data_IF_889142132757
#
_entry.id   IF_889142132757
#
_cell.length_a   1.000
_cell.length_b   1.000
_cell.length_c   1.000
_cell.angle_alpha   90.00
_cell.angle_beta   90.00
_cell.angle_gamma   90.00
#
_symmetry.space_group_name_H-M   'P 1'
#
loop_
_entity.id
_entity.type
_entity.pdbx_description
1 polymer ?
#
# COMPACT_ATOMS: atom_id res chain seq x y z
N UNK A 1 12.40 -33.97 59.71
CA UNK A 1 11.21 -34.45 60.36
C UNK A 1 10.56 -33.71 58.70
N UNK A 2 10.03 -34.54 57.93
CA UNK A 2 9.27 -35.36 57.93
C UNK A 2 7.66 -34.61 58.16
N UNK A 3 6.97 -34.34 57.32
CA UNK A 3 6.29 -35.56 56.25
C UNK A 3 5.33 -34.52 55.42
N UNK A 4 5.09 -35.20 53.93
CA UNK A 4 3.86 -35.04 52.77
C UNK A 4 2.62 -35.34 53.62
N UNK A 5 1.85 -34.47 52.89
CA UNK A 5 0.73 -35.10 52.39
C UNK A 5 0.04 -34.46 50.98
N UNK A 6 -0.11 -35.60 50.31
CA UNK A 6 -0.30 -35.27 48.57
C UNK A 6 -2.05 -36.08 48.38
N UNK A 7 -2.52 -35.05 47.63
CA UNK A 7 -4.28 -34.95 47.38
C UNK A 7 -4.21 -35.58 46.01
N UNK A 8 -5.25 -36.70 46.21
CA UNK A 8 -5.46 -37.65 44.71
C UNK A 8 -6.70 -37.53 43.75
N UNK A 9 -5.86 -37.23 42.43
CA UNK A 9 -6.86 -38.04 41.35
C UNK A 9 -8.21 -37.70 41.17
N UNK A 10 -8.83 -36.78 40.25
CA UNK A 10 -10.09 -37.26 39.54
C UNK A 10 -9.99 -37.34 38.18
N UNK A 11 -10.04 -38.86 37.91
CA UNK A 11 -10.11 -39.47 36.22
C UNK A 11 -11.29 -38.99 36.06
N UNK A 12 -11.37 -38.48 34.66
CA UNK A 12 -13.02 -38.46 33.91
C UNK A 12 -13.14 -39.68 33.21
N UNK A 13 -13.89 -40.85 33.25
CA UNK A 13 -14.20 -41.98 32.22
C UNK A 13 -15.37 -41.56 30.88
N UNK A 14 -14.61 -41.53 29.71
CA UNK A 14 -15.69 -41.53 29.01
C UNK A 14 -15.88 -42.74 28.46
N UNK A 15 -16.85 -43.58 28.55
CA UNK A 15 -17.83 -44.40 28.04
C UNK A 15 -18.12 -44.86 26.45
N UNK A 16 -17.73 -45.40 25.72
CA UNK A 16 -17.95 -45.73 24.59
C UNK A 16 -19.57 -46.63 24.11
N UNK A 17 -20.10 -46.19 23.07
CA UNK A 17 -21.32 -46.59 22.33
C UNK A 17 -21.23 -46.49 21.30
N UNK A 18 -20.82 -47.82 20.44
CA UNK A 18 -21.58 -49.47 20.01
C UNK A 18 -21.99 -48.40 18.29
N UNK A 19 -21.62 -48.93 17.58
CA UNK A 19 -22.05 -48.83 16.15
C UNK A 19 -23.75 -49.75 15.95
N UNK A 20 -24.65 -49.02 15.44
CA UNK A 20 -25.56 -50.08 14.83
C UNK A 20 -25.60 -49.39 13.15
N UNK A 21 -25.54 -50.42 12.61
CA UNK A 21 -25.62 -51.46 11.28
C UNK A 21 -26.70 -50.47 11.14
N UNK A 22 -26.75 -50.32 9.17
CA UNK A 22 -27.77 -50.21 7.78
C UNK A 22 -27.62 -50.40 6.96
N UNK A 23 -27.43 -51.57 6.29
CA UNK A 23 -27.26 -52.06 5.27
C UNK A 23 -27.91 -51.67 3.77
N UNK A 24 -27.21 -51.09 2.81
CA UNK A 24 -28.34 -50.65 1.56
C UNK A 24 -27.87 -51.42 0.85
N UNK A 25 -29.15 -52.31 0.43
CA UNK A 25 -29.22 -53.63 -0.66
C UNK A 25 -29.36 -52.98 -2.12
N UNK A 26 -28.14 -52.91 -2.91
CA UNK A 26 -28.42 -52.94 -4.42
C UNK A 26 -29.62 -54.10 -5.22
N UNK A 27 -30.49 -53.20 -5.32
CA UNK A 27 -31.32 -53.69 -6.66
C UNK A 27 -30.99 -53.81 -8.02
N UNK A 28 -31.01 -54.60 -8.47
CA UNK A 28 -30.38 -53.90 -10.39
C UNK A 28 -32.25 -53.93 -10.77
N UNK A 29 -32.02 -53.09 -12.03
CA UNK A 29 -32.82 -53.07 -12.79
C UNK A 29 -31.93 -52.45 -14.43
N UNK A 30 -32.28 -53.93 -15.48
CA UNK A 30 -31.77 -53.95 -16.42
C UNK A 30 -32.41 -52.84 -17.49
N UNK A 31 -31.92 -51.99 -18.36
CA UNK A 31 -32.06 -51.86 -20.00
C UNK A 31 -33.67 -51.82 -19.95
N UNK A 32 -33.81 -50.79 -20.87
CA UNK A 32 -34.44 -50.15 -22.11
C UNK A 32 -34.35 -49.32 -22.85
N UNK A 33 -33.51 -49.81 -24.71
CA UNK A 33 -32.78 -49.01 -25.17
C UNK A 33 -33.91 -47.45 -25.59
N UNK A 34 -33.13 -46.78 -26.81
CA UNK A 34 -32.74 -46.04 -27.77
C UNK A 34 -33.92 -44.01 -27.29
N UNK A 35 -32.49 -43.25 -27.20
CA UNK A 35 -32.37 -42.36 -27.77
C UNK A 35 -30.85 -42.04 -28.40
N UNK A 36 -31.02 -42.69 -29.39
CA UNK A 36 -29.97 -42.16 -30.44
C UNK A 36 -30.60 -40.73 -31.41
N UNK A 37 -30.44 -39.48 -30.99
CA UNK A 37 -31.11 -38.15 -32.31
C UNK A 37 -30.03 -37.77 -31.62
N UNK A 38 -28.77 -36.52 -32.33
CA UNK A 38 -28.79 -35.22 -32.63
C UNK A 38 -28.06 -34.45 -31.46
N UNK A 39 -26.90 -34.35 -31.03
CA UNK A 39 -26.08 -33.40 -30.21
C UNK A 39 -25.05 -32.97 -31.12
N UNK A 40 -25.02 -32.58 -32.31
CA UNK A 40 -23.86 -32.03 -33.13
C UNK A 40 -23.73 -30.76 -33.06
N UNK A 41 -22.26 -30.42 -33.04
CA UNK A 41 -22.04 -29.29 -32.38
C UNK A 41 -22.86 -28.05 -31.47
N UNK A 42 -22.10 -27.95 -30.43
CA UNK A 42 -21.72 -26.58 -29.70
C UNK A 42 -20.15 -26.71 -28.97
N UNK A 43 -18.92 -26.81 -30.16
CA UNK A 43 -18.18 -26.54 -30.21
C UNK A 43 -17.82 -24.99 -29.92
N UNK A 44 -18.95 -24.14 -29.00
CA UNK A 44 -18.72 -22.71 -28.76
C UNK A 44 -17.04 -22.65 -28.48
N UNK A 45 -16.25 -22.18 -29.13
CA UNK A 45 -15.13 -21.71 -28.76
C UNK A 45 -15.07 -21.00 -27.19
N UNK A 46 -14.46 -21.76 -26.52
CA UNK A 46 -13.61 -21.49 -25.47
C UNK A 46 -12.42 -20.92 -25.89
N UNK A 47 -12.70 -19.46 -26.65
CA UNK A 47 -11.71 -18.75 -26.52
C UNK A 47 -11.15 -18.52 -24.90
N UNK A 48 -10.09 -18.90 -24.61
CA UNK A 48 -9.31 -18.53 -23.49
C UNK A 48 -8.40 -17.42 -24.27
N UNK A 49 -8.85 -16.45 -24.81
CA UNK A 49 -8.53 -14.91 -24.81
C UNK A 49 -6.81 -15.40 -23.68
N UNK A 50 -6.23 -16.09 -23.46
CA UNK A 50 -4.95 -15.83 -22.53
C UNK A 50 -4.17 -14.95 -23.22
N UNK A 51 -4.84 -13.65 -23.25
CA UNK A 51 -3.98 -12.30 -23.16
C UNK A 51 -3.97 -11.96 -21.66
N UNK A 52 -3.11 -13.22 -20.71
CA UNK A 52 -2.76 -12.32 -19.74
C UNK A 52 -1.42 -11.46 -20.21
N UNK A 53 -2.61 -10.32 -20.61
CA UNK A 53 -1.55 -9.04 -20.48
C UNK A 53 -1.31 -9.21 -18.93
N UNK A 54 -0.07 -9.58 -18.92
CA UNK A 54 0.89 -9.52 -17.16
C UNK A 54 1.68 -8.17 -17.41
N UNK A 55 0.78 -7.43 -16.97
CA UNK A 55 0.35 -5.82 -16.62
C UNK A 55 1.15 -6.02 -14.95
N UNK A 56 2.69 -6.32 -15.26
CA UNK A 56 3.03 -6.11 -13.62
C UNK A 56 2.92 -4.70 -13.62
N UNK A 57 2.14 -4.39 -12.28
CA UNK A 57 2.07 -3.15 -11.56
C UNK A 57 3.02 -2.92 -11.47
N UNK A 58 3.56 -0.73 -11.22
CA UNK A 58 4.25 -0.63 -10.63
C UNK A 58 4.72 -0.70 -9.31
N UNK A 59 3.86 -0.40 -8.78
CA UNK A 59 3.71 -0.75 -7.11
C UNK A 59 3.22 -2.26 -6.80
N UNK A 60 3.53 -3.08 -5.92
CA UNK A 60 3.33 -4.08 -5.61
C UNK A 60 2.30 -4.29 -4.31
N UNK A 61 1.24 -4.23 -4.26
CA UNK A 61 0.11 -4.10 -3.08
C UNK A 61 0.37 -5.28 -1.75
N UNK A 62 0.39 -4.79 -0.48
CA UNK A 62 0.60 -5.14 0.36
C UNK A 62 2.37 -5.47 0.55
N UNK A 63 3.09 -4.78 0.34
CA UNK A 63 4.34 -4.25 0.48
C UNK A 63 5.02 -3.06 1.30
N UNK A 64 5.62 -2.88 2.20
CA UNK A 64 6.15 -1.97 3.02
C UNK A 64 6.93 -0.77 2.40
N UNK A 65 6.77 0.26 2.74
CA UNK A 65 7.07 1.69 2.56
C UNK A 65 7.03 2.49 3.08
N UNK A 66 8.25 2.88 3.48
CA UNK A 66 8.91 4.34 4.73
C UNK A 66 8.78 5.19 3.91
N UNK A 67 8.23 6.89 4.33
CA UNK A 67 8.04 8.01 3.96
C UNK A 67 9.39 8.58 4.61
N UNK A 68 10.19 9.29 4.05
CA UNK A 68 10.72 10.07 4.56
C UNK A 68 10.88 11.49 3.92
N UNK A 69 11.24 12.85 4.50
CA UNK A 69 11.36 14.07 3.97
C UNK A 69 12.60 14.96 3.91
N UNK A 70 12.72 15.30 3.17
CA UNK A 70 14.37 16.66 3.21
C UNK A 70 13.39 17.75 2.56
N UNK A 71 14.00 18.53 2.94
CA UNK A 71 14.17 20.32 2.32
C UNK A 71 15.63 20.91 1.98
N UNK A 72 15.25 21.56 0.87
CA UNK A 72 16.58 22.91 0.46
C UNK A 72 15.85 23.90 0.18
N UNK A 73 16.56 25.34 0.75
CA UNK A 73 15.67 26.55 0.00
C UNK A 73 17.00 27.20 0.23
N UNK A 74 17.39 28.56 -0.94
CA UNK A 74 18.27 28.81 -0.38
C UNK A 74 18.42 29.92 0.12
N UNK A 75 17.20 30.04 0.82
CA UNK A 75 16.69 31.32 1.57
C UNK A 75 16.72 30.98 3.09
N UNK A 76 16.20 29.63 3.37
CA UNK A 76 15.87 28.82 4.61
C UNK A 76 17.14 27.92 5.00
N UNK A 77 17.85 27.23 3.89
CA UNK A 77 18.69 26.17 4.25
C UNK A 77 20.15 26.40 3.43
N UNK A 78 20.22 27.77 3.41
CA UNK A 78 21.38 28.32 2.39
C UNK A 78 21.48 27.33 1.06
N UNK A 79 20.50 26.69 0.63
CA UNK A 79 20.87 26.15 -0.35
C UNK A 79 21.23 24.46 0.44
N UNK A 80 21.24 24.02 1.09
CA UNK A 80 21.65 22.98 1.20
C UNK A 80 20.40 21.91 1.86
N UNK A 81 20.47 20.24 0.96
CA UNK A 81 19.52 19.73 1.44
C UNK A 81 19.23 19.61 2.60
N UNK A 82 18.31 19.36 3.70
CA UNK A 82 18.10 19.42 5.21
C UNK A 82 17.21 17.93 5.14
N UNK A 83 17.65 17.77 6.66
CA UNK A 83 16.60 16.77 7.17
C UNK A 83 15.36 17.66 7.47
N UNK A 84 13.91 17.08 7.08
CA UNK A 84 13.07 18.15 7.70
C UNK A 84 12.75 18.24 9.01
N UNK A 85 13.09 17.03 10.22
CA UNK A 85 13.38 17.07 11.64
C UNK A 85 14.70 18.40 11.81
N UNK A 86 15.65 18.13 11.51
CA UNK A 86 16.47 19.17 11.44
C UNK A 86 15.91 20.49 11.49
N UNK A 87 14.90 20.24 10.55
CA UNK A 87 14.33 22.01 10.18
C UNK A 87 12.65 22.26 11.49
N UNK A 88 12.37 21.19 11.89
CA UNK A 88 11.39 21.00 12.94
C UNK A 88 11.92 21.37 14.24
N UNK A 89 13.26 21.22 14.70
CA UNK A 89 14.22 20.48 15.68
C UNK A 89 13.68 19.59 16.35
N UNK A 90 12.65 18.74 15.56
CA UNK A 90 12.77 16.93 16.10
C UNK A 90 13.66 15.92 16.13
N UNK A 91 13.88 14.95 17.18
CA UNK A 91 14.97 13.92 16.97
C UNK A 91 15.04 13.45 15.55
N UNK A 92 15.69 12.83 14.82
CA UNK A 92 16.32 11.98 13.65
C UNK A 92 15.04 11.32 13.40
N UNK A 93 14.34 10.98 12.48
CA UNK A 93 13.61 9.79 12.24
C UNK A 93 12.37 9.64 12.87
N UNK A 94 12.05 10.57 13.51
CA UNK A 94 10.58 10.97 14.13
C UNK A 94 9.46 11.42 13.50
N UNK A 95 9.88 11.89 12.04
CA UNK A 95 8.70 12.40 11.36
C UNK A 95 9.12 11.23 10.07
N UNK A 96 9.94 10.16 9.80
CA UNK A 96 9.59 8.96 9.73
C UNK A 96 8.20 8.10 9.80
N UNK A 97 7.71 8.11 8.48
CA UNK A 97 6.65 7.00 8.92
C UNK A 97 6.52 5.79 7.84
N UNK A 98 6.04 4.39 8.34
CA UNK A 98 5.97 3.31 7.90
C UNK A 98 4.38 2.88 7.11
N UNK A 99 3.98 2.55 6.20
CA UNK A 99 2.91 2.04 6.12
C UNK A 99 3.07 0.88 5.12
N UNK A 100 1.83 -0.52 5.07
CA UNK A 100 1.35 -1.44 3.89
C UNK A 100 0.55 -0.69 2.97
N UNK A 101 1.00 -0.93 1.59
CA UNK A 101 0.20 -0.37 0.60
C UNK A 101 -0.94 -1.32 0.59
N UNK A 102 -2.28 -0.72 0.85
CA UNK A 102 -3.51 -1.47 0.77
C UNK A 102 -4.43 -0.61 -0.02
N UNK A 103 -5.87 -0.69 -0.46
CA UNK A 103 -6.74 0.06 -0.72
C UNK A 103 -7.36 1.36 -0.41
N UNK A 104 -6.84 2.14 0.65
CA UNK A 104 -6.48 3.27 1.60
C UNK A 104 -5.57 4.09 1.87
N UNK A 105 -5.75 5.14 2.02
CA UNK A 105 -4.60 6.62 2.40
C UNK A 105 -3.98 5.98 3.48
N UNK A 106 -2.29 5.64 2.75
CA UNK A 106 -1.37 5.41 4.14
C UNK A 106 -0.91 6.50 4.78
N UNK A 107 -0.81 7.50 4.44
CA UNK A 107 -0.40 8.34 5.06
C UNK A 107 -1.14 9.50 5.33
N UNK A 108 -1.95 9.22 6.22
CA UNK A 108 -2.88 10.30 6.63
C UNK A 108 -2.49 11.62 7.64
N UNK A 109 -2.45 13.28 7.64
CA UNK A 109 -2.07 13.49 8.19
C UNK A 109 -0.51 13.63 8.27
N UNK A 110 -0.08 13.19 7.07
CA UNK A 110 1.50 12.94 7.29
C UNK A 110 2.08 14.35 7.38
N UNK A 111 3.38 14.26 7.91
CA UNK A 111 4.22 15.21 8.48
C UNK A 111 4.17 16.54 9.43
N UNK A 112 3.03 15.99 10.37
CA UNK A 112 2.76 17.02 11.46
C UNK A 112 1.25 17.68 10.98
N UNK A 113 0.78 17.03 9.97
CA UNK A 113 -0.60 17.26 9.40
C UNK A 113 -0.93 18.14 7.89
N UNK A 114 0.63 18.27 6.93
CA UNK A 114 0.41 18.99 6.19
C UNK A 114 -0.30 18.00 5.08
N UNK A 115 0.52 17.16 4.50
CA UNK A 115 -0.33 16.11 3.47
C UNK A 115 -0.70 14.98 4.02
N UNK A 116 -2.23 14.33 3.32
CA UNK A 116 -2.97 13.21 2.94
C UNK A 116 -2.17 12.70 1.83
N UNK A 117 -1.03 11.13 1.96
CA UNK A 117 -0.29 11.09 0.90
C UNK A 117 -1.17 9.60 0.89
N UNK A 118 -1.52 9.14 -0.64
CA UNK A 118 -2.06 7.87 -0.61
C UNK A 118 -0.94 7.31 -2.16
N UNK A 119 -1.18 6.03 -2.10
CA UNK A 119 0.17 5.28 -2.89
C UNK A 119 -0.67 3.82 -3.42
N UNK A 120 -1.28 4.05 -4.48
CA UNK A 120 -1.98 3.04 -5.25
C UNK A 120 -1.07 2.42 -6.00
N UNK A 121 -0.98 0.72 -6.63
CA UNK A 121 -0.28 0.31 -7.30
C UNK A 121 0.33 0.87 -8.74
N UNK A 122 -0.48 2.08 -9.10
CA UNK A 122 -0.01 2.68 -9.92
C UNK A 122 -0.17 4.30 -9.83
N UNK A 123 -0.29 4.90 -8.62
CA UNK A 123 -0.19 6.25 -8.34
C UNK A 123 0.47 6.50 -7.25
N UNK A 124 0.69 7.60 -6.80
CA UNK A 124 1.33 8.56 -5.69
C UNK A 124 0.38 9.69 -5.72
N UNK A 125 -0.60 10.10 -4.92
CA UNK A 125 -1.13 11.25 -4.43
C UNK A 125 -0.93 11.87 -3.33
N UNK A 126 -0.97 13.03 -3.23
CA UNK A 126 -0.65 13.79 -2.54
C UNK A 126 -2.21 14.47 -2.32
N UNK A 127 -2.54 15.44 -0.99
CA UNK A 127 -3.08 16.43 -0.78
C UNK A 127 -2.91 17.38 0.37
N UNK A 128 -2.53 18.71 0.18
CA UNK A 128 -2.49 19.24 1.08
C UNK A 128 -3.73 19.76 2.00
N UNK A 129 -3.42 18.93 3.60
CA UNK A 129 -4.72 19.15 4.39
C UNK A 129 -4.25 20.05 5.45
N UNK A 130 -3.69 20.65 5.84
CA UNK A 130 -3.11 21.77 6.79
C UNK A 130 -4.04 22.90 6.06
N UNK A 131 -4.54 23.44 6.96
CA UNK A 131 -5.08 24.83 7.06
C UNK A 131 -4.49 25.91 6.99
N UNK A 132 -5.61 27.11 6.71
CA UNK A 132 -4.90 28.54 6.91
C UNK A 132 -4.96 28.91 8.27
N UNK A 133 -4.08 29.26 8.80
CA UNK A 133 -3.57 29.66 10.20
C UNK A 133 -3.39 27.95 10.89
N UNK A 134 -2.80 27.23 10.63
CA UNK A 134 -2.43 26.07 11.08
C UNK A 134 -0.63 26.68 11.84
N UNK A 135 -0.97 25.77 12.77
CA UNK A 135 0.41 26.32 14.05
C UNK A 135 1.63 26.25 13.37
N UNK A 136 1.81 24.92 12.51
CA UNK A 136 3.24 24.56 12.07
C UNK A 136 2.97 25.30 10.62
N UNK A 137 2.21 24.45 9.35
CA UNK A 137 2.45 25.32 8.46
C UNK A 137 1.99 27.04 7.95
N UNK A 138 1.32 27.55 8.59
CA UNK A 138 0.32 28.63 8.37
C UNK A 138 0.86 29.78 7.96
N UNK A 139 2.19 30.24 8.23
CA UNK A 139 2.98 31.13 7.57
C UNK A 139 4.11 30.42 6.68
N UNK A 140 3.93 29.27 6.18
CA UNK A 140 4.75 28.53 5.75
C UNK A 140 3.96 28.79 3.53
N UNK A 141 2.84 28.82 3.68
CA UNK A 141 2.07 28.82 2.48
C UNK A 141 2.17 29.76 1.67
N UNK A 142 2.25 29.42 0.35
CA UNK A 142 3.16 30.50 -0.72
C UNK A 142 3.23 29.33 -1.82
N UNK A 143 3.39 30.16 -3.13
CA UNK A 143 4.10 30.07 -4.29
C UNK A 143 5.48 29.33 -3.99
N UNK A 144 6.22 28.86 -4.32
CA UNK A 144 7.63 27.92 -3.63
C UNK A 144 8.37 28.82 -4.65
N UNK A 145 9.28 29.30 -3.60
CA UNK A 145 10.29 30.38 -4.95
C UNK A 145 11.49 29.69 -5.43
N UNK A 146 12.01 29.98 -6.61
CA UNK A 146 13.53 29.09 -7.19
C UNK A 146 14.68 28.88 -6.03
N UNK A 147 14.96 27.56 -6.02
CA UNK A 147 15.87 27.07 -5.76
C UNK A 147 15.58 26.36 -4.00
N UNK A 148 13.77 26.06 -4.33
CA UNK A 148 12.93 25.39 -3.07
C UNK A 148 13.60 24.23 -3.38
N UNK A 149 13.41 23.11 -2.91
CA UNK A 149 12.82 21.95 -3.20
C UNK A 149 12.61 20.82 -2.07
N UNK A 150 11.19 20.38 -2.20
CA UNK A 150 10.64 19.56 -1.01
C UNK A 150 10.67 17.86 -1.56
N UNK A 151 11.14 17.05 -0.54
CA UNK A 151 11.84 15.63 -1.40
C UNK A 151 11.30 14.49 -0.71
N UNK A 152 10.45 14.17 -1.20
CA UNK A 152 9.48 12.60 -0.55
C UNK A 152 10.22 11.50 -0.93
N UNK A 153 11.04 10.43 0.56
CA UNK A 153 11.62 9.49 -0.10
C UNK A 153 11.25 8.38 0.01
N UNK A 154 10.16 7.60 -0.53
CA UNK A 154 9.30 6.15 -0.49
C UNK A 154 10.20 5.00 -0.53
N UNK A 155 10.79 4.58 0.21
CA UNK A 155 11.79 3.24 0.79
C UNK A 155 10.78 2.29 0.70
N UNK A 156 10.73 1.06 -0.08
CA UNK A 156 10.01 -0.16 -0.47
C UNK A 156 10.95 -1.12 0.04
N UNK A 157 10.26 -1.95 1.22
CA UNK A 157 11.32 -3.29 1.96
C UNK A 157 11.00 -4.07 0.73
N UNK A 158 11.19 -3.81 -0.68
CA UNK A 158 10.76 -5.48 -1.73
C UNK A 158 11.15 -4.03 -2.89
N UNK A 159 12.05 -4.51 -3.99
CA UNK A 159 12.18 -4.49 -5.68
C UNK A 159 10.81 -3.95 -6.21
N UNK A 160 10.30 -3.15 -6.81
CA UNK A 160 9.21 -2.32 -7.49
C UNK A 160 9.64 -2.66 -8.80
N UNK A 161 8.34 -2.38 -9.81
CA UNK A 161 8.42 -2.03 -11.45
C UNK A 161 8.70 -0.77 -12.16
N UNK A 162 8.35 0.04 -11.06
CA UNK A 162 8.85 1.58 -11.51
C UNK A 162 9.88 1.94 -12.65
N UNK A 163 9.50 1.91 -13.78
CA UNK A 163 10.17 2.29 -15.16
C UNK A 163 9.96 4.01 -16.06
N UNK A 164 8.88 4.59 -15.01
CA UNK A 164 8.53 5.76 -15.94
C UNK A 164 7.65 6.14 -14.97
N UNK A 165 7.47 7.19 -15.05
CA UNK A 165 5.92 7.88 -14.47
C UNK A 165 5.55 9.39 -15.73
N UNK A 166 3.82 9.85 -15.21
CA UNK A 166 3.81 11.30 -15.60
C UNK A 166 3.63 12.28 -14.07
N UNK A 167 3.35 13.45 -14.38
CA UNK A 167 2.71 14.35 -13.34
C UNK A 167 1.71 14.91 -13.42
N UNK A 168 0.54 15.10 -13.19
CA UNK A 168 -0.35 16.66 -13.70
C UNK A 168 -0.54 17.61 -13.18
N UNK A 169 1.03 17.71 -12.51
CA UNK A 169 1.75 19.02 -11.39
C UNK A 169 2.98 19.17 -12.17
N UNK A 170 3.14 20.33 -12.98
CA UNK A 170 4.42 20.51 -13.77
C UNK A 170 5.54 21.16 -13.07
N UNK A 171 5.08 21.38 -11.55
CA UNK A 171 6.54 21.45 -10.59
C UNK A 171 6.43 20.49 -9.64
N UNK A 172 5.88 19.57 -9.83
CA UNK A 172 6.42 18.26 -9.29
C UNK A 172 6.86 17.20 -10.48
N UNK A 173 7.58 16.63 -9.79
CA UNK A 173 8.19 15.22 -10.21
C UNK A 173 8.89 14.20 -9.73
N UNK A 174 9.28 13.23 -9.97
CA UNK A 174 9.09 11.98 -10.14
C UNK A 174 11.16 11.60 -10.05
N UNK A 175 11.94 11.23 -9.24
CA UNK A 175 13.17 10.53 -9.65
C UNK A 175 13.40 9.36 -8.45
N UNK A 176 13.66 8.32 -9.75
CA UNK A 176 13.82 6.51 -8.95
C UNK A 176 15.58 6.89 -9.03
N UNK A 177 15.55 6.72 -7.54
CA UNK A 177 17.03 6.28 -7.35
C UNK A 177 17.57 5.01 -6.98
N UNK A 178 16.16 3.82 -7.20
CA UNK A 178 16.66 2.83 -7.52
C UNK A 178 15.55 1.41 -7.53
N UNK A 179 14.96 0.13 -7.66
CA UNK A 179 14.14 -0.26 -7.87
C UNK A 179 13.57 -0.85 -6.10
N UNK A 180 13.72 0.36 -5.37
CA UNK A 180 13.06 0.16 -3.68
C UNK A 180 13.23 1.82 -3.42
N UNK A 181 13.21 2.51 -4.02
CA UNK A 181 13.43 4.03 -3.61
C UNK A 181 13.04 4.76 -4.96
N UNK A 182 11.84 5.47 -4.53
CA UNK A 182 11.13 6.73 -5.57
C UNK A 182 11.45 8.08 -4.73
N UNK A 183 11.53 9.11 -5.42
CA UNK A 183 11.76 10.40 -4.78
C UNK A 183 11.11 11.33 -5.40
N UNK A 184 9.81 11.86 -4.83
CA UNK A 184 9.12 12.71 -5.24
C UNK A 184 9.42 13.98 -4.86
N UNK A 185 9.64 15.09 -5.87
CA UNK A 185 10.27 16.33 -5.78
C UNK A 185 9.52 17.20 -6.02
N UNK A 186 8.55 18.24 -5.20
CA UNK A 186 8.26 19.64 -5.22
C UNK A 186 9.03 20.52 -5.72
N UNK A 187 9.17 21.60 -6.55
CA UNK A 187 9.97 22.28 -6.85
C UNK A 187 9.19 23.81 -6.87
N UNK A 188 10.09 24.80 -7.58
CA UNK A 188 9.68 26.10 -7.59
C UNK A 188 8.57 26.18 -8.36
N UNK A 189 7.71 26.76 -8.34
CA UNK A 189 6.61 27.54 -8.89
C UNK A 189 5.60 26.76 -8.42
N UNK A 190 5.34 25.26 -7.49
CA UNK A 190 4.24 24.96 -6.80
C UNK A 190 3.25 25.43 -6.12
N UNK A 191 2.39 25.78 -6.04
CA UNK A 191 1.51 26.32 -5.20
C UNK A 191 1.44 25.41 -3.85
N UNK A 192 1.91 26.07 -2.91
CA UNK A 192 1.80 25.45 -1.55
C UNK A 192 0.45 25.97 -0.62
N UNK A 193 -0.23 26.04 -1.20
CA UNK A 193 -1.50 26.54 -0.45
C UNK A 193 -2.75 25.55 -0.13
N UNK A 194 -3.11 25.38 0.83
CA UNK A 194 -4.22 24.77 1.61
C UNK A 194 -5.51 24.10 0.50
N UNK A 195 -5.80 22.73 0.57
CA UNK A 195 -6.37 22.17 -0.85
C UNK A 195 -5.65 21.95 -1.66
N UNK A 196 -4.46 21.91 -2.02
CA UNK A 196 -3.76 21.80 -3.49
C UNK A 196 -3.46 20.65 -3.03
N UNK A 197 -3.79 19.53 -4.39
CA UNK A 197 -3.24 17.92 -4.38
C UNK A 197 -2.34 17.96 -6.25
N UNK A 198 -1.85 16.99 -5.90
CA UNK A 198 -1.36 16.70 -7.37
C UNK A 198 -1.10 15.25 -7.16
N UNK A 199 -0.82 14.45 -8.22
CA UNK A 199 -0.92 12.91 -8.39
C UNK A 199 0.17 12.88 -9.67
N UNK A 200 0.61 11.70 -9.40
CA UNK A 200 2.27 11.08 -10.08
C UNK A 200 0.99 9.24 -10.74
N UNK A 201 1.18 9.32 -11.55
CA UNK A 201 0.81 8.90 -12.47
C UNK A 201 2.18 7.79 -12.87
N UNK A 202 2.57 6.38 -12.47
CA UNK A 202 3.58 5.33 -12.39
C UNK A 202 3.51 4.40 -13.50
N UNK A 203 4.04 4.10 -14.49
CA UNK A 203 4.70 2.90 -15.56
C UNK A 203 5.63 2.09 -15.45
#
# INVERSE_FOLDING_TARGET
MESSKQSPGHTIYFKTNVNFFKTLTMKTLKSISCYLILSLALSSFTSCDSDDDNTTLPITSGVSVTVANTFQSTTITSGVETAIEDLFMQPAGSLEVTATIENAVEFPAYLLGLYDIDIDQNTISFELVAQTGDATYGDLFRTLETGTFDRYYFTFDEPQNVSGFTSDNDYVTLRIDSNSVLVVEIGAGFNFNPGTSFTITLN
#
